data_IF_124397680903
#
_entry.id   IF_124397680903
#
_cell.length_a   1.000
_cell.length_b   1.000
_cell.length_c   1.000
_cell.angle_alpha   90.00
_cell.angle_beta   90.00
_cell.angle_gamma   90.00
#
_symmetry.space_group_name_H-M   'P 1'
#
loop_
_entity.id
_entity.type
_entity.pdbx_description
1 polymer ?
#
# COMPACT_ATOMS: atom_id res chain seq x y z
N UNK A 1 -5.38 -5.17 18.86
CA UNK A 1 -4.87 -4.21 17.37
C UNK A 1 -6.67 -3.77 17.13
N UNK A 2 -6.70 -2.55 16.90
CA UNK A 2 -7.10 -2.17 16.08
C UNK A 2 -7.09 -2.02 14.41
N UNK A 3 -7.91 -2.71 13.63
CA UNK A 3 -7.94 -3.12 12.39
C UNK A 3 -7.69 -1.73 11.22
N UNK A 4 -8.18 -0.54 12.02
CA UNK A 4 -8.30 0.69 11.06
C UNK A 4 -6.57 0.91 11.45
N UNK A 5 -6.26 1.13 12.66
CA UNK A 5 -4.49 1.25 12.87
C UNK A 5 -3.68 0.66 12.30
N UNK A 6 -3.75 -0.94 12.00
CA UNK A 6 -3.18 -2.10 11.60
C UNK A 6 -3.31 -1.51 9.86
N UNK A 7 -4.45 -1.57 9.14
CA UNK A 7 -4.44 -1.34 7.62
C UNK A 7 -3.52 0.23 7.46
N UNK A 8 -3.38 1.36 8.19
CA UNK A 8 -2.93 2.70 8.42
C UNK A 8 -1.34 2.74 8.06
N UNK A 9 -1.17 1.62 9.27
CA UNK A 9 0.50 0.55 9.01
C UNK A 9 0.84 0.34 8.12
N UNK A 10 0.17 -0.73 7.50
CA UNK A 10 0.16 -1.57 6.40
C UNK A 10 0.25 -0.45 5.12
N UNK A 11 -0.64 0.52 4.94
CA UNK A 11 -0.06 1.44 3.78
C UNK A 11 0.77 2.84 3.93
N UNK A 12 1.23 2.63 5.34
CA UNK A 12 2.75 3.96 5.18
C UNK A 12 3.65 3.07 4.98
N UNK A 13 3.74 1.60 5.46
CA UNK A 13 4.53 1.08 4.62
C UNK A 13 4.66 0.03 3.48
N UNK A 14 3.54 0.08 3.08
CA UNK A 14 3.39 -0.35 1.36
C UNK A 14 4.09 0.88 0.38
N UNK A 15 3.40 1.83 0.89
CA UNK A 15 4.04 3.30 0.34
C UNK A 15 5.68 3.34 0.26
N UNK A 16 6.08 3.12 1.55
CA UNK A 16 7.65 3.29 1.32
C UNK A 16 8.25 2.45 0.79
N UNK A 17 8.00 0.90 0.86
CA UNK A 17 8.21 0.04 -0.36
C UNK A 17 8.61 0.12 -1.58
N UNK A 18 7.60 0.80 -1.90
CA UNK A 18 7.16 1.34 -3.61
C UNK A 18 8.11 2.52 -3.86
N UNK A 19 8.32 3.98 -2.74
CA UNK A 19 9.18 4.65 -3.11
C UNK A 19 10.76 4.43 -3.28
N UNK A 20 10.65 2.97 -2.60
CA UNK A 20 12.42 2.20 -2.67
C UNK A 20 12.77 1.77 -3.72
N UNK A 21 11.60 1.32 -3.88
CA UNK A 21 11.64 0.08 -5.39
C UNK A 21 11.71 1.03 -6.91
N UNK A 22 10.49 2.19 -6.86
CA UNK A 22 10.64 2.78 -7.74
C UNK A 22 12.20 3.77 -7.35
N UNK A 23 12.94 4.18 -6.79
CA UNK A 23 14.05 4.49 -6.58
C UNK A 23 15.40 3.54 -7.00
N UNK A 24 15.03 2.78 -6.69
CA UNK A 24 15.78 1.32 -8.08
C UNK A 24 15.47 1.18 -8.90
N UNK A 25 14.59 1.23 -9.46
CA UNK A 25 14.25 1.10 -10.80
C UNK A 25 14.61 2.52 -11.81
N UNK A 26 14.96 3.58 -10.64
CA UNK A 26 15.18 5.23 -11.20
C UNK A 26 16.74 5.05 -11.80
N UNK A 27 17.35 4.25 -10.75
CA UNK A 27 18.71 4.08 -11.28
C UNK A 27 19.39 3.12 -12.26
N UNK A 28 18.21 2.34 -12.86
CA UNK A 28 18.53 2.16 -14.12
C UNK A 28 19.20 2.64 -15.18
N UNK A 29 20.46 2.49 -15.67
CA UNK A 29 21.51 3.22 -16.19
C UNK A 29 22.37 3.76 -16.18
N UNK A 30 23.01 3.67 -14.42
CA UNK A 30 24.66 4.00 -13.85
C UNK A 30 24.91 2.78 -14.18
N UNK A 31 26.11 3.44 -13.84
CA UNK A 31 27.58 2.63 -13.93
C UNK A 31 26.93 0.93 -13.18
N UNK A 32 26.57 0.88 -11.71
CA UNK A 32 25.90 -0.30 -10.69
C UNK A 32 25.19 -0.81 -11.38
N UNK A 33 25.86 -2.60 -11.79
CA UNK A 33 24.06 -3.37 -11.33
C UNK A 33 22.99 -3.28 -10.75
N UNK A 34 21.82 -2.55 -11.47
CA UNK A 34 21.36 -2.91 -10.47
C UNK A 34 19.85 -3.82 -11.02
N UNK A 35 19.36 -4.89 -10.01
CA UNK A 35 17.82 -5.83 -10.19
C UNK A 35 16.90 -4.78 -10.95
N UNK A 36 16.49 -4.42 -11.66
CA UNK A 36 15.58 -3.85 -12.44
C UNK A 36 14.40 -4.53 -12.20
N UNK A 37 14.40 -6.09 -12.52
CA UNK A 37 13.32 -6.88 -12.69
C UNK A 37 12.79 -7.24 -11.55
N UNK A 38 13.40 -7.41 -10.15
CA UNK A 38 13.10 -7.37 -9.02
C UNK A 38 12.76 -6.11 -8.49
N UNK A 39 12.86 -5.38 -8.43
CA UNK A 39 12.19 -3.96 -7.96
C UNK A 39 10.92 -3.32 -8.86
N UNK A 40 10.29 -3.70 -10.32
CA UNK A 40 9.41 -3.90 -11.11
C UNK A 40 8.67 -4.67 -10.09
N UNK A 41 8.96 -6.11 -9.71
CA UNK A 41 8.16 -7.08 -9.20
C UNK A 41 7.26 -6.19 -8.05
N UNK A 42 8.90 -5.85 -6.57
CA UNK A 42 7.89 -5.35 -5.60
C UNK A 42 7.41 -4.05 -5.65
N UNK A 43 7.35 -2.90 -6.63
CA UNK A 43 6.65 -2.20 -6.96
C UNK A 43 4.95 -2.79 -7.10
N UNK A 44 4.70 -3.49 -8.45
CA UNK A 44 3.28 -4.22 -8.06
C UNK A 44 2.90 -4.86 -6.96
N UNK A 45 3.60 -5.63 -5.76
CA UNK A 45 3.36 -6.29 -4.78
C UNK A 45 3.37 -5.07 -3.96
N UNK A 46 4.11 -4.15 -3.93
CA UNK A 46 3.45 -3.02 -2.45
C UNK A 46 2.25 -1.82 -3.21
N UNK A 47 1.77 -1.80 -4.50
CA UNK A 47 0.79 -1.40 -5.12
C UNK A 47 -0.75 -2.39 -4.39
N UNK A 48 -0.45 -3.89 -4.34
CA UNK A 48 -1.31 -4.43 -4.31
C UNK A 48 -1.74 -4.24 -2.93
N UNK A 49 -0.61 -4.39 -2.07
CA UNK A 49 -0.79 -4.20 -0.58
C UNK A 49 -1.22 -3.13 0.10
N UNK A 50 -1.07 -1.68 -0.84
CA UNK A 50 -1.96 -0.55 -0.94
C UNK A 50 -2.95 -0.73 -1.12
N UNK A 51 -3.48 -1.08 -2.23
CA UNK A 51 -5.21 -1.65 -2.72
C UNK A 51 -5.89 -2.13 -0.94
N UNK A 52 -4.81 -3.76 -0.86
CA UNK A 52 -5.72 -4.32 -0.17
C UNK A 52 -5.68 -3.30 1.03
N UNK A 53 -5.13 -2.74 2.18
CA UNK A 53 -5.09 -1.82 3.37
C UNK A 53 -5.63 -0.89 2.70
N UNK A 54 -5.91 -0.15 1.86
CA UNK A 54 -7.62 0.66 1.54
C UNK A 54 -8.40 0.23 1.68
N UNK A 55 -9.07 -1.42 0.99
CA UNK A 55 -9.89 -1.60 0.78
C UNK A 55 -10.49 -2.11 2.48
N UNK A 56 -9.76 -2.49 3.06
CA UNK A 56 -10.35 -2.48 4.58
C UNK A 56 -10.45 -1.11 5.04
N UNK A 57 -10.35 -0.16 4.99
CA UNK A 57 -10.56 1.40 5.64
C UNK A 57 -11.90 1.14 4.97
N UNK A 58 -12.25 1.33 3.41
CA UNK A 58 -13.26 1.41 2.77
C UNK A 58 -14.48 1.05 3.63
N UNK A 59 -14.50 -0.36 3.72
CA UNK A 59 -14.84 -1.33 4.35
C UNK A 59 -15.76 -1.13 5.65
N UNK A 60 -14.52 -0.61 6.68
CA UNK A 60 -14.90 -0.04 8.08
C UNK A 60 -15.88 1.61 7.85
N UNK A 61 -15.45 2.19 6.89
CA UNK A 61 -16.38 2.96 6.21
C UNK A 61 -17.49 3.14 6.16
N UNK A 62 -17.68 1.49 5.28
CA UNK A 62 -19.36 1.57 5.24
C UNK A 62 -20.06 1.04 5.88
N UNK A 63 -19.47 0.45 7.01
CA UNK A 63 -19.77 -0.29 8.35
C UNK A 63 -20.68 0.68 8.58
N UNK A 64 -19.68 1.98 9.44
CA UNK A 64 -20.02 3.15 10.28
C UNK A 64 -21.00 3.85 9.81
N UNK A 65 -21.09 3.99 8.21
CA UNK A 65 -22.14 4.79 7.66
C UNK A 65 -23.15 3.95 7.59
N UNK A 66 -23.62 2.68 7.66
CA UNK A 66 -24.77 1.61 8.22
C UNK A 66 -24.90 1.90 9.56
N UNK A 67 -24.22 1.92 10.58
CA UNK A 67 -24.45 2.32 11.42
C UNK A 67 -25.71 3.25 12.02
N UNK A 68 -25.09 4.54 11.70
CA UNK A 68 -25.58 6.02 11.50
C UNK A 68 -26.63 6.17 10.57
N UNK A 69 -27.14 5.21 9.05
CA UNK A 69 -28.39 5.09 8.53
C UNK A 69 -29.20 4.39 9.51
N UNK A 70 -28.89 3.48 10.25
CA UNK A 70 -30.09 2.52 11.09
C UNK A 70 -30.31 3.38 12.70
N UNK A 71 -29.89 4.45 12.59
CA UNK A 71 -29.76 5.23 13.96
C UNK A 71 -30.91 6.11 13.87
N UNK A 72 -31.36 6.62 12.44
CA UNK A 72 -32.09 8.05 11.81
C UNK A 72 -33.72 6.85 11.46
#
# INVERSE_FOLDING_TARGET
MDPIATARYGLMAASRRFETAAAEVSRMGGDQPVDVEGAMVEMIQSKHAFTANLSVIGFAQDMWDSLLAIQK
#
